data_IF_494716433855
#
_entry.id   IF_494716433855
#
_cell.length_a   1.000
_cell.length_b   1.000
_cell.length_c   1.000
_cell.angle_alpha   90.00
_cell.angle_beta   90.00
_cell.angle_gamma   90.00
#
_symmetry.space_group_name_H-M   'P 1'
#
loop_
_entity.id
_entity.type
_entity.pdbx_description
1 polymer ?
#
# COMPACT_ATOMS: atom_id res chain seq x y z
N UNK A 1 -10.90 8.70 42.67
CA UNK A 1 -9.63 7.90 42.45
C UNK A 1 -9.90 7.76 40.76
N UNK A 2 -9.56 8.34 39.95
CA UNK A 2 -9.35 8.47 38.86
C UNK A 2 -8.25 7.41 38.26
N UNK A 3 -9.10 6.90 36.77
CA UNK A 3 -7.94 6.08 35.63
C UNK A 3 -7.71 4.27 35.85
N UNK A 4 -8.85 4.50 35.34
CA UNK A 4 -9.07 2.84 34.52
C UNK A 4 -9.02 3.33 33.09
N UNK A 5 -7.50 3.15 32.54
CA UNK A 5 -7.09 3.00 31.18
C UNK A 5 -8.33 2.56 30.21
N UNK A 6 -8.82 3.42 29.30
CA UNK A 6 -9.39 2.26 27.92
C UNK A 6 -8.46 2.49 26.64
N UNK A 7 -7.46 1.03 26.83
CA UNK A 7 -7.12 0.85 25.39
C UNK A 7 -7.93 -0.25 24.66
N UNK A 8 -8.72 -0.07 23.46
CA UNK A 8 -8.99 0.11 22.38
C UNK A 8 -10.25 0.64 22.20
N UNK A 9 -9.82 2.29 22.31
CA UNK A 9 -11.06 2.68 20.33
C UNK A 9 -10.10 3.58 20.12
N UNK A 10 -9.39 3.13 18.88
CA UNK A 10 -9.33 3.62 17.28
C UNK A 10 -8.18 3.36 16.60
N UNK A 11 -8.65 1.73 15.57
CA UNK A 11 -7.64 1.40 15.07
C UNK A 11 -8.83 0.55 13.99
N UNK A 12 -9.56 1.38 13.69
CA UNK A 12 -10.83 0.86 12.14
C UNK A 12 -10.75 2.27 11.62
N UNK A 13 -9.97 2.86 10.99
CA UNK A 13 -10.30 3.60 10.08
C UNK A 13 -11.58 3.40 8.63
N UNK A 14 -12.07 4.07 8.77
CA UNK A 14 -13.44 4.45 8.07
C UNK A 14 -13.26 3.14 6.09
N UNK A 15 -14.53 2.02 6.85
CA UNK A 15 -14.70 1.00 5.81
C UNK A 15 -14.54 1.87 3.79
N UNK A 16 -14.91 2.99 3.79
CA UNK A 16 -14.43 3.27 2.70
C UNK A 16 -13.35 4.20 2.15
N UNK A 17 -12.60 4.25 2.82
CA UNK A 17 -10.81 5.04 2.58
C UNK A 17 -10.52 3.71 2.16
N UNK A 18 -11.05 2.04 2.17
CA UNK A 18 -10.48 1.02 2.26
C UNK A 18 -11.36 0.32 1.40
N UNK A 19 -11.91 1.46 0.40
CA UNK A 19 -12.78 0.41 -0.28
C UNK A 19 -11.82 0.19 -1.26
N UNK A 20 -12.16 -1.30 -1.83
CA UNK A 20 -11.41 -1.74 -3.45
C UNK A 20 -12.54 -1.63 -4.59
N UNK A 21 -11.79 -1.76 -5.95
CA UNK A 21 -10.42 -1.18 -6.12
C UNK A 21 -9.91 -0.37 -5.39
N UNK A 22 -8.24 0.13 -5.41
CA UNK A 22 -7.75 1.46 -5.55
C UNK A 22 -7.15 1.32 -6.83
N UNK A 23 -7.37 2.77 -7.13
CA UNK A 23 -6.53 3.62 -8.42
C UNK A 23 -5.13 3.97 -8.71
N UNK A 24 -4.44 3.34 -8.87
CA UNK A 24 -3.45 4.36 -9.48
C UNK A 24 -2.64 4.55 -10.26
N UNK A 25 -2.34 5.73 -10.60
CA UNK A 25 -1.54 6.19 -11.76
C UNK A 25 -0.31 5.95 -11.90
N UNK A 26 0.54 4.93 -12.91
CA UNK A 26 1.73 4.82 -12.88
C UNK A 26 2.90 5.44 -14.54
N UNK A 27 3.90 4.83 -14.56
CA UNK A 27 4.57 5.21 -16.24
C UNK A 27 3.93 4.22 -17.03
N UNK A 28 3.47 3.10 -16.62
CA UNK A 28 2.56 2.44 -17.99
C UNK A 28 1.18 2.69 -17.55
N UNK A 29 0.65 3.83 -17.42
CA UNK A 29 -0.85 3.73 -17.66
C UNK A 29 -1.38 3.87 -16.09
N UNK A 30 -3.15 3.97 -15.93
CA UNK A 30 -3.71 3.57 -14.79
C UNK A 30 -3.77 2.26 -14.57
N UNK A 31 -4.03 1.57 -13.31
CA UNK A 31 -4.13 0.21 -12.69
C UNK A 31 -5.04 0.29 -11.61
N UNK A 32 -5.99 -0.69 -11.77
CA UNK A 32 -7.04 -0.78 -10.80
C UNK A 32 -6.54 -1.80 -9.81
N UNK A 33 -6.35 -1.62 -8.63
CA UNK A 33 -5.51 -3.26 -7.38
C UNK A 33 -7.01 -3.50 -6.72
N UNK A 34 -7.07 -4.54 -6.76
CA UNK A 34 -7.54 -5.45 -6.02
C UNK A 34 -6.65 -5.87 -4.85
N UNK A 35 -6.99 -6.57 -3.38
CA UNK A 35 -6.03 -7.35 -2.71
C UNK A 35 -6.74 -7.88 -1.67
N UNK A 36 -6.67 -9.64 -1.56
CA UNK A 36 -6.61 -10.05 -0.34
C UNK A 36 -6.26 -11.15 0.44
N UNK A 37 -6.12 -10.45 1.49
CA UNK A 37 -4.67 -11.46 2.45
C UNK A 37 -3.77 -10.22 2.94
N UNK A 38 -2.92 -10.14 3.69
CA UNK A 38 -2.30 -9.70 4.62
C UNK A 38 -0.21 -9.08 3.76
N UNK A 39 -0.05 -7.84 3.68
CA UNK A 39 1.19 -8.12 3.37
C UNK A 39 1.76 -7.98 4.21
N UNK A 40 3.12 -8.58 4.78
CA UNK A 40 3.34 -8.98 6.29
C UNK A 40 4.62 -7.81 6.38
N UNK A 41 5.26 -7.65 5.51
CA UNK A 41 6.19 -6.96 5.00
C UNK A 41 5.77 -5.27 4.62
N UNK A 42 4.62 -5.36 4.96
CA UNK A 42 4.10 -3.81 4.63
C UNK A 42 4.76 -2.08 4.98
N UNK A 43 5.25 -2.30 6.36
CA UNK A 43 6.06 -1.19 6.94
C UNK A 43 7.51 -1.12 6.67
N UNK A 44 7.77 -2.11 6.22
CA UNK A 44 9.55 -2.01 5.62
C UNK A 44 9.07 -1.50 4.31
N UNK A 45 8.22 -1.49 3.73
CA UNK A 45 7.89 -1.77 1.89
C UNK A 45 7.66 -0.14 1.76
N UNK A 46 7.02 0.41 2.77
CA UNK A 46 7.00 2.04 2.51
C UNK A 46 7.87 2.52 2.89
N UNK A 47 8.42 2.51 4.12
CA UNK A 47 10.01 3.06 4.07
C UNK A 47 10.93 3.22 3.25
N UNK A 48 11.15 1.86 2.38
CA UNK A 48 11.86 1.88 1.12
C UNK A 48 11.69 2.26 0.04
N UNK A 49 10.21 2.43 -0.37
CA UNK A 49 9.66 3.21 -1.02
C UNK A 49 9.31 4.59 -1.51
N UNK A 50 9.20 5.40 0.41
CA UNK A 50 10.09 6.46 0.22
C UNK A 50 11.09 7.07 0.38
N UNK A 51 11.78 6.41 0.50
CA UNK A 51 13.67 6.57 0.08
C UNK A 51 13.80 6.18 -1.44
N UNK A 52 13.28 5.37 -1.68
CA UNK A 52 13.70 4.49 -3.32
C UNK A 52 12.72 6.13 -4.20
N UNK A 53 12.02 6.05 -4.23
CA UNK A 53 10.97 6.64 -5.14
C UNK A 53 10.04 7.75 -4.75
N UNK A 54 10.00 8.31 -3.29
CA UNK A 54 9.83 9.37 -2.81
C UNK A 54 8.27 9.58 -2.53
N UNK A 55 7.82 8.10 -2.31
CA UNK A 55 6.42 7.83 -1.57
C UNK A 55 5.46 8.57 -1.15
N UNK A 56 4.45 8.94 -1.36
CA UNK A 56 3.72 9.18 0.19
C UNK A 56 2.30 8.53 0.02
N UNK A 57 2.38 8.00 1.19
CA UNK A 57 0.67 6.94 1.19
C UNK A 57 -0.03 7.87 2.46
N UNK A 58 -1.14 7.96 1.94
CA UNK A 58 -2.36 8.34 2.68
C UNK A 58 -3.52 7.40 3.28
N UNK A 59 -3.31 5.65 2.83
CA UNK A 59 -4.10 5.00 3.50
C UNK A 59 -2.74 4.09 4.30
N UNK A 60 -3.49 3.54 5.20
CA UNK A 60 -2.24 2.03 5.97
C UNK A 60 -2.60 1.13 5.09
N UNK A 61 -4.00 0.48 4.19
CA UNK A 61 -4.04 -0.41 3.63
C UNK A 61 -3.03 -1.18 2.55
N UNK A 62 -2.74 -2.55 2.74
CA UNK A 62 -2.28 -3.42 1.83
C UNK A 62 -2.06 -2.76 0.18
N UNK A 63 -3.47 -3.04 -0.18
CA UNK A 63 -3.81 -2.34 -0.78
C UNK A 63 -3.00 -1.14 -1.81
N UNK A 64 -2.96 -0.07 -0.85
CA UNK A 64 -2.02 0.96 -1.21
C UNK A 64 -0.42 0.81 -1.35
N UNK A 65 0.15 0.02 -0.37
CA UNK A 65 1.94 -0.19 -0.62
C UNK A 65 1.75 -1.15 -2.31
N UNK A 66 1.03 -2.04 -2.34
CA UNK A 66 0.89 -2.83 -3.50
C UNK A 66 0.47 -1.79 -4.81
N UNK A 67 -0.30 -0.84 -5.16
CA UNK A 67 -0.44 -0.29 -6.12
C UNK A 67 0.32 1.00 -6.01
N UNK A 68 0.88 1.40 -5.16
CA UNK A 68 2.33 2.57 -5.14
C UNK A 68 3.31 1.71 -5.65
N UNK A 69 3.32 0.05 -5.24
CA UNK A 69 4.61 -0.54 -5.78
C UNK A 69 4.48 -0.44 -7.39
N UNK A 70 3.27 -1.20 -7.43
CA UNK A 70 3.08 -1.38 -9.27
C UNK A 70 3.10 -0.40 -9.87
N UNK A 71 2.69 0.94 -9.38
CA UNK A 71 2.83 2.41 -10.24
C UNK A 71 4.04 2.86 -10.61
N UNK A 72 5.14 2.43 -9.21
CA UNK A 72 6.36 3.15 -9.26
C UNK A 72 7.42 1.83 -9.67
N UNK A 73 7.50 0.84 -9.41
CA UNK A 73 8.66 -0.26 -9.89
C UNK A 73 9.36 0.05 -11.24
N UNK A 74 10.57 -0.50 -11.37
CA UNK A 74 11.13 -0.16 -12.82
C UNK A 74 10.56 -1.28 -13.95
N UNK A 75 10.65 -1.15 -14.97
CA UNK A 75 10.31 -2.12 -16.09
C UNK A 75 9.98 -1.95 -17.22
N UNK A 76 10.12 -1.94 -18.22
CA UNK A 76 9.61 -2.12 -19.32
C UNK A 76 8.18 -2.08 -20.04
N UNK A 77 7.82 -3.08 -19.22
CA UNK A 77 6.20 -4.12 -18.85
C UNK A 77 5.96 -4.43 -17.66
N UNK A 78 4.44 -5.27 -17.94
CA UNK A 78 3.93 -5.54 -16.65
C UNK A 78 4.72 -6.74 -16.15
N UNK A 79 5.37 -7.68 -16.81
CA UNK A 79 6.18 -8.97 -16.18
C UNK A 79 7.11 -8.75 -15.29
N UNK A 80 7.95 -7.44 -16.18
CA UNK A 80 9.28 -6.78 -15.31
C UNK A 80 8.42 -6.71 -14.12
N UNK A 81 7.62 -5.50 -14.25
CA UNK A 81 7.06 -4.98 -12.91
C UNK A 81 6.46 -5.75 -11.97
N UNK A 82 5.71 -6.79 -12.19
CA UNK A 82 4.90 -7.88 -11.35
C UNK A 82 6.57 -8.84 -10.94
N UNK A 83 7.60 -9.12 -11.66
CA UNK A 83 8.69 -9.79 -11.14
C UNK A 83 9.55 -8.87 -10.25
N UNK A 84 9.63 -8.15 -10.27
CA UNK A 84 10.10 -6.97 -9.52
C UNK A 84 9.77 -7.21 -8.19
N UNK A 85 8.04 -6.40 -8.21
CA UNK A 85 7.21 -6.13 -6.90
C UNK A 85 7.21 -7.65 -5.92
N UNK A 86 7.23 -9.06 -6.95
CA UNK A 86 6.91 -10.25 -6.20
C UNK A 86 8.51 -10.34 -5.30
N UNK A 87 9.28 -9.76 -5.68
CA UNK A 87 11.02 -10.20 -5.21
C UNK A 87 11.78 -9.06 -3.66
N UNK A 88 10.20 -7.66 -3.61
CA UNK A 88 10.25 -6.94 -2.12
C UNK A 88 9.87 -7.77 -1.08
#
# INVERSE_FOLDING_TARGET
MELVTPVIRQWVGNKEYNAQPLIANGQRGEIAVGHNGNVINAAELRVEMTEEFGSNFEKSSDTEVIAELFAKAPGSDWFEVSAYAMRR
#
